data_IF_615450317112
#
_entry.id   IF_615450317112
#
_cell.length_a   1.000
_cell.length_b   1.000
_cell.length_c   1.000
_cell.angle_alpha   90.00
_cell.angle_beta   90.00
_cell.angle_gamma   90.00
#
_symmetry.space_group_name_H-M   'P 1'
#
loop_
_entity.id
_entity.type
_entity.pdbx_description
1 polymer ?
#
# COMPACT_ATOMS: atom_id res chain seq x y z
N UNK A 1 11.49 0.69 -15.45
CA UNK A 1 11.09 0.68 -14.02
C UNK A 1 9.53 0.62 -13.92
N UNK A 2 8.81 -0.22 -13.45
CA UNK A 2 7.46 -0.98 -13.69
C UNK A 2 7.15 -0.80 -12.05
N UNK A 3 5.97 -0.21 -12.12
CA UNK A 3 4.71 0.24 -11.21
C UNK A 3 4.07 -1.30 -10.96
N UNK A 4 4.31 -1.98 -9.67
CA UNK A 4 2.96 -3.20 -9.88
C UNK A 4 2.12 -2.49 -8.90
N UNK A 5 0.95 -2.34 -9.86
CA UNK A 5 -0.42 -1.39 -9.47
C UNK A 5 -1.03 -2.45 -7.99
N UNK A 6 -1.82 -1.99 -7.19
CA UNK A 6 -2.10 -2.04 -5.95
C UNK A 6 -4.00 -3.19 -5.90
N UNK A 7 -4.37 -2.84 -7.49
CA UNK A 7 -5.61 -3.40 -7.78
C UNK A 7 -5.18 -4.88 -8.55
N UNK A 8 -4.04 -5.15 -8.68
CA UNK A 8 -3.49 -6.92 -9.64
C UNK A 8 -3.53 -7.53 -8.24
N UNK A 9 -2.14 -7.90 -8.83
CA UNK A 9 -1.85 -9.18 -7.57
C UNK A 9 0.01 -8.72 -6.90
N UNK A 10 0.10 -9.12 -5.94
CA UNK A 10 2.04 -9.72 -5.62
C UNK A 10 2.25 -10.55 -6.62
N UNK A 11 3.18 -10.73 -7.58
CA UNK A 11 3.61 -11.43 -8.71
C UNK A 11 4.11 -12.67 -8.15
N UNK A 12 4.29 -13.39 -8.89
CA UNK A 12 4.97 -14.85 -8.99
C UNK A 12 6.61 -14.34 -8.75
N UNK A 13 7.39 -14.98 -8.45
CA UNK A 13 8.94 -15.23 -8.26
C UNK A 13 9.55 -14.80 -9.12
N UNK A 14 9.09 -15.52 -10.34
CA UNK A 14 10.12 -15.17 -11.70
C UNK A 14 10.11 -13.68 -12.26
N UNK A 15 8.87 -12.90 -11.80
CA UNK A 15 8.47 -11.07 -12.18
C UNK A 15 10.15 -10.95 -11.34
N UNK A 16 9.62 -11.34 -10.42
CA UNK A 16 10.95 -10.76 -9.71
C UNK A 16 12.22 -10.87 -9.97
N UNK A 17 12.35 -12.27 -10.19
CA UNK A 17 13.77 -12.40 -10.08
C UNK A 17 14.43 -12.11 -11.99
N UNK A 18 13.58 -11.85 -12.88
CA UNK A 18 13.82 -11.32 -14.58
C UNK A 18 13.40 -9.45 -14.38
N UNK A 19 13.47 -9.12 -13.42
CA UNK A 19 13.36 -7.81 -13.02
C UNK A 19 14.69 -7.40 -12.34
N UNK A 20 15.00 -8.44 -11.63
CA UNK A 20 16.32 -8.35 -10.80
C UNK A 20 17.73 -8.48 -12.31
N UNK A 21 17.35 -9.67 -12.47
CA UNK A 21 18.44 -10.19 -13.87
C UNK A 21 18.63 -8.94 -14.88
N UNK A 22 17.23 -8.20 -14.99
CA UNK A 22 17.35 -7.22 -16.20
C UNK A 22 17.51 -5.95 -16.01
N UNK A 23 17.70 -5.43 -14.07
CA UNK A 23 17.76 -3.82 -14.09
C UNK A 23 16.57 -3.06 -14.07
N UNK A 24 15.22 -4.11 -13.98
CA UNK A 24 14.04 -3.30 -13.88
C UNK A 24 14.09 -2.77 -12.56
N UNK A 25 13.53 -1.62 -12.38
CA UNK A 25 13.04 -0.94 -10.82
C UNK A 25 11.98 -1.28 -10.74
N UNK A 26 11.12 -1.77 -9.49
CA UNK A 26 9.78 -2.24 -9.12
C UNK A 26 9.25 -1.28 -8.11
N UNK A 27 8.29 -0.29 -8.52
CA UNK A 27 7.88 0.03 -7.61
C UNK A 27 6.60 -0.44 -6.84
N UNK A 28 6.74 -1.35 -5.78
CA UNK A 28 5.77 -2.38 -5.39
C UNK A 28 4.73 -1.96 -4.38
N UNK A 29 3.21 -1.73 -4.83
CA UNK A 29 2.21 -1.58 -3.94
C UNK A 29 1.93 -2.91 -3.25
N UNK A 30 1.17 -2.56 -2.53
CA UNK A 30 0.20 -3.58 -1.78
C UNK A 30 -1.25 -3.63 -1.88
N UNK A 31 -1.76 -4.41 -2.23
CA UNK A 31 -3.52 -4.81 -2.71
C UNK A 31 -4.42 -4.42 -2.80
N UNK A 32 -4.42 -3.09 -2.17
CA UNK A 32 -4.99 -1.78 -2.03
C UNK A 32 -5.74 -0.95 -3.15
N UNK A 33 -6.64 -0.67 -3.61
CA UNK A 33 -6.69 0.89 -4.73
C UNK A 33 -7.98 0.70 -4.63
N UNK A 34 -8.13 2.42 -5.18
CA UNK A 34 -9.29 2.53 -5.63
C UNK A 34 -10.39 2.47 -4.39
N UNK A 35 -10.26 2.50 -3.25
CA UNK A 35 -11.66 1.80 -2.38
C UNK A 35 -11.21 2.39 -0.27
N UNK A 36 -12.32 2.33 0.09
CA UNK A 36 -11.80 2.42 1.52
C UNK A 36 -12.12 0.87 1.28
N UNK A 37 -11.43 0.81 2.59
CA UNK A 37 -11.27 -0.60 3.41
C UNK A 37 -11.78 -0.43 5.10
N UNK A 38 -12.42 -1.53 5.77
CA UNK A 38 -12.60 -1.62 6.63
C UNK A 38 -11.51 -1.78 8.00
N UNK A 39 -11.51 -1.47 9.42
CA UNK A 39 -10.39 -1.61 10.08
C UNK A 39 -10.99 -2.60 11.27
N UNK A 40 -11.96 -3.15 11.15
CA UNK A 40 -12.10 -4.08 12.44
C UNK A 40 -11.23 -5.39 12.80
N UNK A 41 -10.81 -5.77 13.69
CA UNK A 41 -9.63 -6.53 14.28
C UNK A 41 -9.52 -7.39 13.63
N UNK A 42 -10.73 -8.45 12.86
CA UNK A 42 -10.21 -9.34 12.01
C UNK A 42 -9.88 -9.37 11.14
N UNK A 43 -10.55 -8.40 9.98
CA UNK A 43 -9.39 -7.74 8.91
C UNK A 43 -8.32 -7.09 8.84
N UNK A 44 -7.88 -6.38 9.60
CA UNK A 44 -6.62 -5.71 9.78
C UNK A 44 -5.70 -7.16 10.48
N UNK A 45 -6.18 -8.02 11.40
CA UNK A 45 -5.09 -9.36 11.33
C UNK A 45 -4.79 -10.00 10.00
N UNK A 46 -5.68 -10.31 9.41
CA UNK A 46 -5.55 -10.51 7.73
C UNK A 46 -4.62 -10.05 6.83
N UNK A 47 -5.00 -8.67 6.47
CA UNK A 47 -3.68 -7.87 6.20
C UNK A 47 -2.53 -8.44 6.63
N UNK A 48 -1.97 -8.04 8.24
CA UNK A 48 -1.12 -8.00 9.17
C UNK A 48 -0.36 -9.15 8.16
N UNK A 49 -0.73 -10.07 8.46
CA UNK A 49 -0.25 -11.96 8.02
C UNK A 49 0.44 -11.45 6.68
N UNK A 50 -0.84 -11.40 5.79
CA UNK A 50 -0.66 -11.29 4.32
C UNK A 50 0.73 -9.94 3.60
N UNK A 51 0.79 -9.10 4.93
CA UNK A 51 1.79 -7.95 4.32
C UNK A 51 3.35 -8.39 4.93
N UNK A 52 3.44 -8.99 6.20
CA UNK A 52 3.97 -10.05 6.68
C UNK A 52 5.00 -11.29 5.43
N UNK A 53 3.78 -11.67 4.90
CA UNK A 53 4.05 -13.11 4.28
C UNK A 53 4.73 -12.43 3.04
N UNK A 54 4.38 -11.48 2.56
CA UNK A 54 4.90 -10.53 1.24
C UNK A 54 6.19 -9.95 1.02
N UNK A 55 6.26 -9.54 2.51
CA UNK A 55 7.71 -8.20 2.26
C UNK A 55 8.81 -9.53 2.59
N UNK A 56 8.61 -10.66 3.35
CA UNK A 56 9.42 -11.63 3.71
C UNK A 56 9.66 -12.60 2.89
N UNK A 57 8.70 -12.85 1.95
CA UNK A 57 8.81 -12.96 0.39
C UNK A 57 9.61 -12.56 -0.24
N UNK A 58 9.74 -11.35 -0.61
CA UNK A 58 9.93 -10.18 -1.45
C UNK A 58 10.90 -9.25 -1.05
N UNK A 59 11.39 -9.25 0.18
CA UNK A 59 12.49 -7.89 0.63
C UNK A 59 13.89 -8.34 -0.08
N UNK A 60 14.15 -9.33 -0.55
CA UNK A 60 15.48 -10.07 -0.82
C UNK A 60 15.83 -9.49 -2.64
N UNK A 61 15.10 -8.90 -3.02
CA UNK A 61 14.53 -8.90 -3.97
C UNK A 61 15.19 -7.46 -4.94
N UNK A 62 16.35 -6.76 -4.74
CA UNK A 62 16.69 -5.53 -5.38
C UNK A 62 16.28 -4.86 -6.46
N UNK A 63 15.67 -5.57 -7.10
CA UNK A 63 14.68 -4.64 -8.45
C UNK A 63 13.85 -3.91 -7.26
N UNK A 64 13.07 -4.06 -6.26
CA UNK A 64 12.07 -3.64 -5.62
C UNK A 64 12.58 -2.43 -4.87
N UNK A 65 12.45 -0.90 -5.05
CA UNK A 65 13.26 0.12 -4.59
C UNK A 65 12.52 1.21 -3.95
N UNK A 66 10.94 0.95 -3.63
CA UNK A 66 9.55 0.85 -2.50
C UNK A 66 8.83 0.56 -2.23
N UNK A 67 8.77 0.45 -1.19
CA UNK A 67 7.24 -0.33 -0.68
C UNK A 67 6.13 1.13 -0.85
N UNK A 68 4.41 0.82 -1.80
CA UNK A 68 3.61 2.10 -1.69
C UNK A 68 2.34 1.14 -0.88
N UNK A 69 1.92 2.06 0.07
CA UNK A 69 0.39 1.57 0.54
C UNK A 69 -1.01 0.88 -0.18
N UNK A 70 -1.06 1.90 -0.98
CA UNK A 70 -2.14 1.87 -2.11
C UNK A 70 -2.12 2.51 -3.19
N UNK A 71 -3.04 2.17 -4.05
CA UNK A 71 -3.63 3.33 -5.10
C UNK A 71 -4.79 3.99 -4.95
N UNK A 72 -4.49 5.05 -5.21
CA UNK A 72 -5.03 6.65 -5.20
C UNK A 72 -6.32 6.84 -3.94
N UNK A 73 -6.36 6.03 -2.66
CA UNK A 73 -7.13 5.74 -1.64
C UNK A 73 -6.99 7.10 -0.73
N UNK A 74 -5.33 7.58 -0.80
CA UNK A 74 -5.51 9.33 -0.14
C UNK A 74 -6.32 10.12 -1.02
N UNK A 75 -6.28 10.00 -2.08
CA UNK A 75 -6.97 11.14 -3.26
C UNK A 75 -8.49 10.78 -3.08
N UNK A 76 -8.68 9.48 -3.14
CA UNK A 76 -10.09 9.28 -2.74
C UNK A 76 -11.12 9.56 -1.79
N UNK A 77 -10.49 9.97 -0.52
CA UNK A 77 -11.14 10.14 0.45
C UNK A 77 -11.69 11.83 0.48
N UNK A 78 -10.48 12.28 -0.30
CA UNK A 78 -10.86 13.67 -0.79
C UNK A 78 -11.31 14.86 0.14
N UNK A 79 -10.56 15.86 0.14
CA UNK A 79 -10.65 17.21 0.68
C UNK A 79 -12.22 17.99 1.15
N UNK A 80 -12.62 17.67 0.17
CA UNK A 80 -14.29 18.58 0.07
C UNK A 80 -15.03 17.56 -0.50
N UNK A 81 -16.51 17.91 -0.69
CA UNK A 81 -17.35 16.99 -1.61
C UNK A 81 -16.95 17.35 -3.13
N UNK A 82 -16.02 18.22 -3.48
CA UNK A 82 -16.17 18.67 -5.11
C UNK A 82 -14.69 17.63 -5.69
N UNK A 83 -14.38 16.61 -4.71
CA UNK A 83 -13.11 16.00 -4.40
C UNK A 83 -13.04 14.92 -4.19
N UNK A 84 -14.00 14.28 -2.98
CA UNK A 84 -14.09 13.26 -2.75
C UNK A 84 -14.54 12.36 -4.12
N UNK A 85 -14.17 10.94 -3.81
CA UNK A 85 -14.63 9.99 -4.97
C UNK A 85 -16.36 9.21 -4.15
N UNK A 86 -16.27 9.20 -3.47
CA UNK A 86 -17.54 8.71 -2.30
C UNK A 86 -18.01 9.47 -1.51
N UNK A 87 -19.27 9.57 -1.42
CA UNK A 87 -20.17 10.31 -0.52
C UNK A 87 -20.53 9.96 0.47
N UNK A 88 -20.20 8.75 0.60
CA UNK A 88 -19.71 8.44 2.49
C UNK A 88 -18.89 9.16 2.97
N UNK A 89 -17.71 9.54 2.25
CA UNK A 89 -16.35 9.77 3.28
C UNK A 89 -16.82 11.94 3.48
N UNK A 90 -17.58 11.97 2.48
CA UNK A 90 -18.00 13.32 3.07
C UNK A 90 -18.72 13.84 4.19
N UNK A 91 -19.86 12.32 4.45
CA UNK A 91 -20.91 12.54 5.14
C UNK A 91 -19.89 12.03 6.44
N UNK A 92 -19.01 11.02 6.86
CA UNK A 92 -17.63 10.86 7.67
C UNK A 92 -16.92 11.14 7.58
N UNK A 93 -16.24 12.28 7.53
CA UNK A 93 -14.53 12.74 7.11
C UNK A 93 -13.96 12.17 8.51
N UNK A 94 -13.91 12.39 9.73
CA UNK A 94 -13.57 11.72 10.23
C UNK A 94 -12.98 10.11 10.49
N UNK A 95 -14.14 9.56 10.85
CA UNK A 95 -14.06 7.84 10.56
C UNK A 95 -13.05 7.27 9.11
N UNK A 96 -13.40 7.82 8.22
CA UNK A 96 -12.58 7.43 6.88
C UNK A 96 -11.07 7.48 7.06
N UNK A 97 -10.83 8.79 8.09
CA UNK A 97 -9.10 9.44 7.79
C UNK A 97 -8.71 8.53 9.01
N UNK A 98 -9.32 7.68 10.23
CA UNK A 98 -9.06 6.96 10.85
C UNK A 98 -9.09 5.21 10.56
N UNK A 99 -9.90 4.94 10.16
CA UNK A 99 -9.86 3.70 9.19
C UNK A 99 -8.65 3.60 8.28
N UNK A 100 -8.12 4.80 7.44
CA UNK A 100 -7.17 4.72 6.40
C UNK A 100 -6.01 4.90 7.27
N UNK A 101 -5.73 5.52 8.59
CA UNK A 101 -4.65 5.75 8.91
C UNK A 101 -4.11 3.87 9.80
N UNK A 102 -5.00 3.08 10.28
CA UNK A 102 -5.16 2.22 11.44
C UNK A 102 -4.81 1.23 9.76
N UNK A 103 -5.54 1.52 8.86
CA UNK A 103 -4.69 0.22 8.05
C UNK A 103 -3.48 0.97 7.29
N UNK A 104 -3.31 1.88 6.90
CA UNK A 104 -1.78 1.86 5.71
C UNK A 104 -0.92 2.52 6.53
N UNK A 105 -0.94 3.24 8.15
CA UNK A 105 0.30 3.53 8.81
C UNK A 105 0.73 2.46 9.85
N UNK A 106 -0.50 2.13 10.35
CA UNK A 106 -0.57 1.41 11.77
C UNK A 106 -0.29 0.23 11.70
N UNK A 107 -0.66 -0.68 10.29
CA UNK A 107 -0.93 -1.87 10.21
C UNK A 107 0.18 -2.96 8.84
N UNK A 108 -0.05 -1.58 7.68
CA UNK A 108 0.83 -2.12 6.21
C UNK A 108 2.20 -1.36 6.66
N UNK A 109 2.37 -0.35 6.66
CA UNK A 109 3.88 0.45 6.82
C UNK A 109 4.57 0.23 8.25
N UNK A 110 3.59 -0.02 9.36
CA UNK A 110 4.19 -0.72 10.55
C UNK A 110 5.08 -2.35 10.24
N UNK A 111 4.26 -2.98 9.82
CA UNK A 111 4.67 -4.40 9.49
C UNK A 111 6.01 -4.58 8.54
N UNK A 112 6.01 -3.90 7.65
CA UNK A 112 6.91 -3.79 6.62
C UNK A 112 7.97 -3.00 7.51
N UNK A 113 8.10 -2.19 8.10
CA UNK A 113 9.46 -1.47 8.74
C UNK A 113 10.16 -2.41 9.83
N UNK A 114 9.15 -3.41 10.18
CA UNK A 114 9.80 -4.25 11.06
C UNK A 114 10.37 -5.66 10.65
N UNK A 115 10.38 -5.96 8.89
CA UNK A 115 11.30 -6.70 8.31
C UNK A 115 12.09 -6.28 7.51
N UNK A 116 11.52 -5.02 6.63
CA UNK A 116 12.25 -4.34 5.50
C UNK A 116 12.21 -2.61 5.49
N UNK A 117 13.36 -2.23 6.40
CA UNK A 117 13.83 -0.52 6.84
C UNK A 117 14.31 -0.26 6.22
N UNK A 118 14.39 -1.31 5.15
CA UNK A 118 15.72 -0.06 4.24
C UNK A 118 15.49 -0.05 3.05
N UNK A 119 14.12 0.46 3.08
CA UNK A 119 13.66 1.16 1.51
C UNK A 119 12.43 2.03 2.27
N UNK A 120 12.25 3.18 1.08
CA UNK A 120 11.23 4.23 1.76
C UNK A 120 9.53 3.79 1.21
N UNK A 121 9.40 4.21 2.05
CA UNK A 121 7.63 3.89 2.13
C UNK A 121 6.74 5.04 2.10
N UNK A 122 6.02 4.72 0.50
CA UNK A 122 5.13 6.12 0.03
C UNK A 122 3.43 5.70 0.85
N UNK A 123 2.67 6.18 1.60
CA UNK A 123 1.29 6.02 2.12
C UNK A 123 0.67 5.92 0.95
N UNK A 124 0.24 6.47 -0.22
CA UNK A 124 -0.61 6.51 -1.49
C UNK A 124 0.14 6.73 -2.54
N UNK A 125 -0.13 6.53 -3.90
CA UNK A 125 0.01 6.69 -5.34
C UNK A 125 -1.28 7.58 -5.40
N UNK A 126 -0.97 8.62 -6.07
CA UNK A 126 -0.29 9.47 -5.63
C UNK A 126 -0.49 10.09 -4.26
N UNK A 127 0.26 10.62 -3.64
CA UNK A 127 1.08 11.03 -2.13
C UNK A 127 2.05 12.34 -2.74
N UNK A 128 1.76 13.30 -1.55
CA UNK A 128 2.49 14.36 -1.33
C UNK A 128 3.81 13.94 -0.57
N UNK A 129 4.21 12.73 -0.30
CA UNK A 129 5.64 12.80 -0.30
C UNK A 129 6.03 11.29 0.63
N UNK A 130 7.29 10.95 1.36
CA UNK A 130 7.41 9.58 1.96
C UNK A 130 7.09 10.21 3.94
N UNK A 131 6.83 9.09 4.06
CA UNK A 131 6.68 9.70 5.92
C UNK A 131 7.76 9.22 6.35
#
# INVERSE_FOLDING_TARGET
TVRNWGGGIYQHDLFYEICDKKGLMVWEEFMFACSMYPRDAAFLNTVKEEVKHQVLRLMSHPSIIIWSGNNENELAMGSSTATAWYVETTINPFRYVVDYSYLNTDTVYQTIHEYDPSRPWLPSSPSNGIL
#
